data_IF_303625417856
#
_entry.id   IF_303625417856
#
_cell.length_a   1.000
_cell.length_b   1.000
_cell.length_c   1.000
_cell.angle_alpha   90.00
_cell.angle_beta   90.00
_cell.angle_gamma   90.00
#
_symmetry.space_group_name_H-M   'P 1'
#
loop_
_entity.id
_entity.type
_entity.pdbx_description
1 polymer ?
#
# COMPACT_ATOMS: atom_id res chain seq x y z
N UNK A 1 14.57 13.90 -32.44
CA UNK A 1 16.12 13.38 -32.10
C UNK A 1 15.52 12.07 -30.88
N UNK A 2 15.67 10.91 -31.28
CA UNK A 2 15.62 9.80 -30.35
C UNK A 2 16.58 9.47 -29.79
N UNK A 3 16.75 9.20 -28.30
CA UNK A 3 17.90 8.51 -28.32
C UNK A 3 17.68 7.47 -27.14
N UNK A 4 18.41 6.42 -27.80
CA UNK A 4 18.29 4.73 -27.62
C UNK A 4 19.51 4.65 -26.75
N UNK A 5 19.38 3.70 -25.46
CA UNK A 5 19.89 3.42 -24.45
C UNK A 5 20.46 2.29 -24.46
N UNK A 6 21.49 1.94 -25.24
CA UNK A 6 22.11 0.59 -25.45
C UNK A 6 21.93 -0.28 -24.23
N UNK A 7 21.76 -1.60 -24.09
CA UNK A 7 21.91 -2.55 -22.97
C UNK A 7 23.44 -2.67 -22.57
N UNK A 8 24.06 -2.23 -22.24
CA UNK A 8 25.92 -2.70 -22.09
C UNK A 8 25.35 -3.40 -20.53
N UNK A 9 26.23 -4.17 -19.94
CA UNK A 9 25.52 -5.25 -19.30
C UNK A 9 26.81 -4.91 -18.41
N UNK A 10 26.54 -3.93 -17.19
CA UNK A 10 27.95 -4.13 -16.21
C UNK A 10 27.70 -5.64 -14.89
N UNK A 11 29.10 -6.12 -15.83
CA UNK A 11 29.85 -7.30 -15.12
C UNK A 11 30.10 -6.40 -13.91
N UNK A 12 29.26 -5.95 -12.41
CA UNK A 12 29.55 -5.49 -11.37
C UNK A 12 29.16 -6.52 -10.66
N UNK A 13 30.10 -7.12 -9.83
CA UNK A 13 29.87 -8.04 -8.88
C UNK A 13 29.31 -7.49 -7.32
N UNK A 14 27.87 -7.55 -7.49
CA UNK A 14 27.11 -6.60 -6.86
C UNK A 14 26.93 -7.06 -5.64
N UNK A 15 28.34 -6.39 -4.86
CA UNK A 15 28.53 -6.52 -3.26
C UNK A 15 27.11 -6.37 -2.54
N UNK A 16 26.14 -7.15 -2.37
CA UNK A 16 25.36 -6.79 -1.72
C UNK A 16 24.76 -5.69 -0.67
N UNK A 17 24.55 -4.36 -1.08
CA UNK A 17 24.57 -3.24 -0.42
C UNK A 17 23.12 -3.58 0.21
N UNK A 18 23.09 -3.92 1.43
CA UNK A 18 21.72 -4.53 1.98
C UNK A 18 21.08 -3.13 2.18
N UNK A 19 20.34 -2.98 1.33
CA UNK A 19 19.41 -1.39 1.20
C UNK A 19 18.72 -1.55 2.12
N UNK A 20 19.49 -0.89 3.24
CA UNK A 20 18.82 -0.70 4.39
C UNK A 20 17.24 -0.32 4.68
N UNK A 21 17.06 0.78 3.74
CA UNK A 21 15.94 1.41 3.20
C UNK A 21 14.68 1.01 2.74
N UNK A 22 15.20 0.29 1.69
CA UNK A 22 14.27 -0.90 1.17
C UNK A 22 13.36 -1.87 1.58
N UNK A 23 12.53 -2.15 1.26
CA UNK A 23 11.48 -3.26 2.40
C UNK A 23 10.63 -3.78 1.04
N UNK A 24 10.58 -5.35 0.27
CA UNK A 24 10.20 -5.52 -0.49
C UNK A 24 8.83 -6.72 0.10
N UNK A 25 7.73 -5.61 -0.31
CA UNK A 25 6.65 -6.02 0.10
C UNK A 25 6.25 -7.30 -0.51
N UNK A 26 6.14 -7.15 -1.63
CA UNK A 26 5.49 -8.61 -2.45
C UNK A 26 5.98 -9.83 -1.94
N UNK A 27 7.15 -9.61 -0.67
CA UNK A 27 7.68 -11.25 -0.02
C UNK A 27 6.93 -11.30 0.96
N UNK A 28 6.04 -10.57 1.30
CA UNK A 28 5.24 -10.89 2.44
C UNK A 28 3.91 -11.78 1.90
N UNK A 29 3.88 -12.65 2.82
CA UNK A 29 2.17 -13.62 2.47
C UNK A 29 1.10 -12.67 3.09
N UNK A 30 0.46 -12.84 2.13
CA UNK A 30 -0.73 -11.80 2.62
C UNK A 30 -2.13 -12.61 3.54
N UNK A 31 -2.58 -12.21 4.68
CA UNK A 31 -3.39 -12.68 4.81
C UNK A 31 -4.94 -12.55 4.32
N UNK A 32 -5.19 -13.55 4.23
CA UNK A 32 -6.44 -13.64 3.47
C UNK A 32 -7.89 -13.37 4.53
N UNK A 33 -8.57 -13.11 3.87
CA UNK A 33 -10.01 -12.46 5.08
C UNK A 33 -10.97 -12.79 4.37
N UNK A 34 -12.42 -12.91 4.73
CA UNK A 34 -13.44 -12.82 4.01
C UNK A 34 -13.82 -11.68 3.05
N UNK A 35 -13.70 -12.05 1.67
CA UNK A 35 -13.90 -10.96 0.60
C UNK A 35 -12.59 -10.24 0.37
N UNK A 36 -11.34 -10.86 0.66
CA UNK A 36 -10.10 -9.99 0.41
C UNK A 36 -8.78 -10.54 1.12
N UNK A 37 -7.80 -9.53 0.92
CA UNK A 37 -6.43 -9.95 1.34
C UNK A 37 -5.94 -8.59 2.48
N UNK A 38 -4.89 -8.84 3.57
CA UNK A 38 -4.19 -7.96 4.26
C UNK A 38 -2.57 -7.95 3.93
N UNK A 39 -2.03 -7.03 3.47
CA UNK A 39 -0.24 -7.10 4.19
C UNK A 39 -0.24 -6.26 4.19
N UNK A 40 0.70 -6.44 5.68
CA UNK A 40 1.12 -5.06 6.73
C UNK A 40 2.33 -4.92 6.56
N UNK A 41 3.03 -3.73 6.50
CA UNK A 41 4.47 -3.46 6.67
C UNK A 41 4.53 -2.17 7.72
N UNK A 42 5.03 -2.96 9.24
CA UNK A 42 5.65 -2.03 10.19
C UNK A 42 6.84 -2.05 10.77
N UNK A 43 7.29 -1.58 11.81
CA UNK A 43 8.41 -1.57 12.62
C UNK A 43 8.65 -2.93 13.27
N UNK A 44 7.63 -4.28 13.19
CA UNK A 44 7.98 -5.26 13.33
C UNK A 44 8.72 -6.50 12.56
N UNK A 45 8.74 -6.10 11.14
CA UNK A 45 9.87 -6.78 9.84
C UNK A 45 10.53 -5.79 9.01
N UNK A 46 10.07 -4.14 9.22
CA UNK A 46 10.93 -3.11 8.44
C UNK A 46 11.37 -2.56 10.20
N UNK A 47 12.24 -2.80 10.76
CA UNK A 47 12.57 -1.96 11.87
C UNK A 47 13.58 -0.14 11.40
N UNK A 48 13.76 -0.14 10.57
CA UNK A 48 14.17 0.94 10.56
C UNK A 48 12.77 2.34 10.40
N UNK A 49 11.98 1.85 9.84
CA UNK A 49 10.80 2.70 10.36
C UNK A 49 10.07 2.50 11.19
N UNK A 50 10.35 3.40 11.73
CA UNK A 50 9.21 3.71 13.69
C UNK A 50 8.29 4.42 13.49
N UNK A 51 8.41 5.28 12.77
CA UNK A 51 7.31 6.45 12.60
C UNK A 51 6.18 6.10 11.60
N UNK A 52 6.24 4.99 10.59
CA UNK A 52 5.14 4.88 9.72
C UNK A 52 5.09 3.39 9.09
N UNK A 53 3.99 2.79 9.09
CA UNK A 53 3.30 1.56 8.73
C UNK A 53 2.47 1.45 7.49
N UNK A 54 2.56 0.72 6.87
CA UNK A 54 1.37 0.65 5.19
C UNK A 54 0.92 -0.71 5.53
N UNK A 55 -0.82 -0.70 5.26
CA UNK A 55 -1.58 -1.49 4.85
C UNK A 55 -1.98 -1.98 3.56
N UNK A 56 -1.37 -2.71 2.75
CA UNK A 56 -1.61 -2.50 1.31
C UNK A 56 -3.25 -3.91 1.60
N UNK A 57 -4.03 -3.48 1.40
CA UNK A 57 -5.49 -4.32 1.35
C UNK A 57 -6.43 -4.68 -0.05
N UNK A 58 -6.50 -5.47 -0.16
CA UNK A 58 -7.35 -5.99 -1.53
C UNK A 58 -8.75 -6.24 -0.68
N UNK A 59 -9.48 -5.53 -1.76
CA UNK A 59 -10.95 -5.80 -1.55
C UNK A 59 -11.98 -6.53 -2.47
N UNK A 60 -12.06 -7.50 -2.77
CA UNK A 60 -12.89 -8.22 -3.94
C UNK A 60 -13.75 -7.54 -4.07
N UNK A 61 -14.43 -7.69 -4.79
CA UNK A 61 -15.94 -7.12 -5.53
C UNK A 61 -17.51 -7.74 -4.62
N UNK A 62 -17.76 -6.57 -3.87
CA UNK A 62 -18.98 -7.04 -3.19
C UNK A 62 -18.86 -6.91 -1.61
N UNK A 63 -17.29 -7.35 -1.55
CA UNK A 63 -16.85 -7.54 0.09
C UNK A 63 -16.71 -5.55 0.62
N UNK A 64 -16.87 -6.18 1.85
CA UNK A 64 -16.87 -4.65 2.48
C UNK A 64 -15.54 -4.22 4.07
N UNK A 65 -14.74 -3.85 3.67
CA UNK A 65 -14.11 -3.45 5.10
C UNK A 65 -14.85 -2.62 6.12
N UNK A 66 -14.87 -3.74 6.81
CA UNK A 66 -15.53 -3.11 8.48
C UNK A 66 -15.69 -2.11 8.80
N UNK A 67 -16.29 -0.99 8.90
CA UNK A 67 -15.89 0.76 9.70
C UNK A 67 -15.32 0.58 10.61
N UNK A 68 -14.07 1.12 11.12
CA UNK A 68 -13.39 1.43 11.81
C UNK A 68 -12.35 2.44 12.10
N UNK A 69 -12.00 3.10 13.15
CA UNK A 69 -11.09 3.96 13.49
C UNK A 69 -9.45 3.88 14.03
N UNK A 70 -8.76 4.53 13.90
CA UNK A 70 -7.89 4.92 14.59
C UNK A 70 -7.44 5.72 15.31
N UNK A 71 -6.23 5.78 16.27
CA UNK A 71 -5.94 7.25 16.85
C UNK A 71 -4.80 7.79 16.55
N UNK A 72 -4.14 6.90 15.92
CA UNK A 72 -3.25 7.65 15.00
C UNK A 72 -3.51 8.24 13.37
N UNK A 73 -3.39 9.33 13.36
CA UNK A 73 -3.43 9.43 11.87
C UNK A 73 -3.12 8.76 10.67
N UNK A 74 -3.92 8.77 9.99
CA UNK A 74 -4.09 7.82 8.66
C UNK A 74 -4.49 8.35 7.82
N UNK A 75 -3.81 7.63 6.32
CA UNK A 75 -3.96 8.29 4.83
C UNK A 75 -4.38 7.22 4.09
N UNK A 76 -5.16 6.95 3.36
CA UNK A 76 -5.46 6.27 2.39
C UNK A 76 -5.38 6.82 0.54
N UNK A 77 -4.67 5.47 0.32
CA UNK A 77 -4.44 6.30 -1.42
C UNK A 77 -5.63 5.21 -2.16
N UNK A 78 -6.29 4.29 -2.99
CA UNK A 78 -6.87 3.76 -3.66
C UNK A 78 -5.54 3.91 -5.11
N UNK A 79 -5.32 2.26 -5.14
CA UNK A 79 -4.73 2.28 -5.92
C UNK A 79 -4.89 1.20 -7.67
N UNK A 80 -5.71 0.54 -7.09
CA UNK A 80 -6.34 0.05 -8.30
C UNK A 80 -8.04 -0.36 -8.52
N UNK A 81 -8.81 -0.04 -9.88
CA UNK A 81 -10.05 -0.42 -9.86
C UNK A 81 -10.86 0.67 -9.23
N UNK A 82 -12.21 0.19 -9.53
CA UNK A 82 -13.26 0.39 -8.93
C UNK A 82 -14.01 0.42 -7.36
N UNK A 83 -14.03 1.08 -6.59
CA UNK A 83 -13.76 1.29 -4.90
C UNK A 83 -15.36 2.81 -4.55
N UNK A 84 -15.78 1.94 -3.50
CA UNK A 84 -16.48 3.13 -2.58
C UNK A 84 -15.85 3.55 -1.34
N UNK A 85 -15.38 4.45 -1.13
CA UNK A 85 -14.46 5.04 0.59
C UNK A 85 -15.62 5.96 0.86
N UNK A 86 -15.95 5.78 2.26
CA UNK A 86 -16.57 6.88 3.07
C UNK A 86 -16.11 6.95 3.85
N UNK A 87 -15.56 8.45 4.35
CA UNK A 87 -14.28 8.62 5.36
C UNK A 87 -15.05 9.94 6.13
N UNK A 88 -15.43 9.42 7.87
CA UNK A 88 -15.63 10.19 8.67
C UNK A 88 -14.83 11.04 9.13
N UNK A 89 -15.15 12.38 9.41
CA UNK A 89 -14.20 13.67 9.96
C UNK A 89 -14.98 13.57 11.39
N UNK A 90 -14.17 14.38 12.80
CA UNK A 90 -14.74 14.95 13.61
C UNK A 90 -15.47 16.40 13.63
N UNK A 91 -14.60 17.20 12.25
CA UNK A 91 -15.84 18.07 12.22
C UNK A 91 -16.47 17.52 11.04
N UNK A 92 -18.08 18.08 10.69
CA UNK A 92 -18.74 18.43 9.80
C UNK A 92 -19.25 17.93 8.46
N UNK A 93 -17.80 17.87 7.73
CA UNK A 93 -17.78 17.27 6.62
C UNK A 93 -17.37 15.40 6.50
N UNK A 94 -18.41 14.62 6.21
CA UNK A 94 -18.02 13.58 5.65
C UNK A 94 -17.67 13.55 4.62
N UNK A 95 -16.55 12.71 4.28
CA UNK A 95 -16.87 12.88 2.34
C UNK A 95 -16.99 11.83 1.79
N UNK A 96 -17.59 11.61 1.08
CA UNK A 96 -17.81 10.21 0.14
C UNK A 96 -17.36 10.76 -1.39
N UNK A 97 -16.68 9.46 -1.37
CA UNK A 97 -15.53 9.43 -2.57
C UNK A 97 -16.06 7.91 -3.39
N UNK A 98 -16.60 8.44 -4.36
CA UNK A 98 -17.14 7.64 -5.68
C UNK A 98 -16.19 7.85 -6.84
N UNK A 99 -15.15 6.20 -7.01
CA UNK A 99 -13.98 6.60 -8.11
C UNK A 99 -15.19 6.88 -8.71
N UNK A 100 -15.06 7.24 -10.60
CA UNK A 100 -15.43 7.07 -11.65
C UNK A 100 -15.45 6.03 -12.54
N UNK A 101 -17.13 6.04 -13.17
CA UNK A 101 -17.17 4.55 -13.13
C UNK A 101 -18.45 4.15 -13.15
N UNK A 102 -19.54 4.86 -13.56
CA UNK A 102 -21.15 4.25 -13.74
C UNK A 102 -22.10 5.65 -13.03
#
# INVERSE_FOLDING_TARGET
>A
MEISVSADTPTDQQEIISLPFAFLSSGIVPTKLGGGTVKITDSRIFKISTTVAVAEVTVEPGALRKLHWHPSTMGQVDLEDQGRVTVFCRTEYGQYIQLPGG
#
